data_IF_771828034361
#
_entry.id   IF_771828034361
#
_cell.length_a   1.000
_cell.length_b   1.000
_cell.length_c   1.000
_cell.angle_alpha   90.00
_cell.angle_beta   90.00
_cell.angle_gamma   90.00
#
_symmetry.space_group_name_H-M   'P 1'
#
loop_
_entity.id
_entity.type
_entity.pdbx_description
1 polymer ?
#
# COMPACT_ATOMS: atom_id res chain seq x y z
N UNK A 1 -24.21 -24.65 -5.70
CA UNK A 1 -25.30 -25.00 -6.78
C UNK A 1 -24.06 -25.31 -8.03
N UNK A 2 -24.10 -26.06 -9.09
CA UNK A 2 -22.83 -26.75 -9.65
C UNK A 2 -21.98 -26.37 -10.40
N UNK A 3 -22.42 -25.06 -10.78
CA UNK A 3 -21.86 -24.07 -11.57
C UNK A 3 -20.34 -23.92 -10.59
N UNK A 4 -20.76 -23.26 -9.60
CA UNK A 4 -20.17 -22.70 -8.28
C UNK A 4 -19.22 -23.47 -7.58
N UNK A 5 -19.98 -25.28 -6.99
CA UNK A 5 -19.07 -25.73 -6.46
C UNK A 5 -18.17 -26.95 -7.76
N UNK A 6 -18.91 -26.78 -8.69
CA UNK A 6 -17.96 -27.67 -9.72
C UNK A 6 -16.44 -27.09 -10.52
N UNK A 7 -17.06 -25.84 -10.96
CA UNK A 7 -16.62 -24.83 -12.10
C UNK A 7 -15.75 -23.84 -11.68
N UNK A 8 -16.07 -23.57 -10.25
CA UNK A 8 -15.25 -22.89 -9.64
C UNK A 8 -15.98 -21.21 -9.63
N UNK A 9 -17.13 -21.35 -10.30
CA UNK A 9 -17.18 -19.67 -11.34
C UNK A 9 -17.96 -18.77 -9.76
N UNK A 10 -17.34 -17.70 -10.10
CA UNK A 10 -17.93 -16.69 -9.19
C UNK A 10 -19.54 -15.83 -9.83
N UNK A 11 -20.44 -16.27 -8.98
CA UNK A 11 -21.43 -16.11 -9.31
C UNK A 11 -22.14 -14.54 -9.48
N UNK A 12 -20.87 -13.88 -9.19
CA UNK A 12 -20.85 -12.19 -9.40
C UNK A 12 -19.82 -12.03 -10.42
N UNK A 13 -20.61 -11.26 -11.05
CA UNK A 13 -20.27 -10.81 -12.49
C UNK A 13 -18.43 -9.67 -12.45
N UNK A 14 -17.83 -10.49 -12.88
CA UNK A 14 -16.24 -9.54 -12.52
C UNK A 14 -16.56 -7.99 -13.21
N UNK A 15 -16.81 -6.49 -12.40
CA UNK A 15 -16.70 -5.38 -12.37
C UNK A 15 -15.19 -4.83 -12.80
N UNK A 16 -14.60 -5.06 -14.22
CA UNK A 16 -13.10 -4.47 -14.20
C UNK A 16 -13.06 -3.20 -14.04
N UNK A 17 -14.07 -2.57 -14.65
CA UNK A 17 -13.39 -0.72 -14.96
C UNK A 17 -13.75 -0.33 -13.23
N UNK A 18 -14.49 -0.79 -12.45
CA UNK A 18 -14.71 -0.33 -10.67
C UNK A 18 -13.56 -0.58 -10.29
N UNK A 19 -13.08 -1.94 -10.55
CA UNK A 19 -11.74 -2.54 -10.01
C UNK A 19 -10.68 -1.50 -10.22
N UNK A 20 -10.39 -1.25 -11.76
CA UNK A 20 -9.43 -0.44 -11.85
C UNK A 20 -9.95 0.68 -11.34
N UNK A 21 -10.96 1.63 -11.22
CA UNK A 21 -10.72 2.93 -10.79
C UNK A 21 -10.73 2.72 -9.13
N UNK A 22 -10.93 1.61 -8.33
CA UNK A 22 -10.82 1.51 -7.05
C UNK A 22 -9.03 1.68 -6.71
N UNK A 23 -8.24 0.48 -6.99
CA UNK A 23 -7.27 0.43 -7.20
C UNK A 23 -6.26 1.29 -7.74
N UNK A 24 -6.42 2.20 -9.26
CA UNK A 24 -6.13 3.58 -9.35
C UNK A 24 -5.98 4.58 -8.46
N UNK A 25 -7.08 4.97 -8.17
CA UNK A 25 -6.94 5.64 -6.70
C UNK A 25 -6.52 5.81 -5.64
N UNK A 26 -6.63 4.50 -5.29
CA UNK A 26 -5.98 4.18 -3.88
C UNK A 26 -4.26 4.20 -4.21
N UNK A 27 -4.04 3.79 -5.04
CA UNK A 27 -2.49 4.12 -5.51
C UNK A 27 -2.03 5.35 -5.33
N UNK A 28 -2.84 6.54 -5.91
CA UNK A 28 -3.06 7.39 -6.25
C UNK A 28 -2.40 8.20 -5.01
N UNK A 29 -3.31 8.44 -4.08
CA UNK A 29 -3.72 8.89 -2.75
C UNK A 29 -2.62 8.12 -1.77
N UNK A 30 -2.18 7.37 -1.97
CA UNK A 30 -1.19 6.13 -0.71
C UNK A 30 0.27 6.91 -1.09
N UNK A 31 -0.01 6.64 -2.45
CA UNK A 31 1.24 7.13 -3.36
C UNK A 31 1.63 8.79 -2.99
N UNK A 32 0.16 9.56 -3.52
CA UNK A 32 1.08 11.38 -2.92
C UNK A 32 1.26 11.37 -1.92
N UNK A 33 1.36 10.60 -0.78
CA UNK A 33 1.37 11.58 0.69
C UNK A 33 3.02 11.98 0.74
N UNK A 34 4.09 10.64 0.63
CA UNK A 34 5.14 10.78 0.92
C UNK A 34 6.08 11.71 -0.30
N UNK A 35 5.37 11.52 -0.98
CA UNK A 35 5.85 12.94 -2.01
C UNK A 35 5.68 14.41 -1.90
N UNK A 36 4.56 14.34 -1.08
CA UNK A 36 3.86 15.67 -0.35
C UNK A 36 5.17 16.91 -0.05
N UNK A 37 5.70 16.70 0.81
CA UNK A 37 7.16 17.38 1.52
C UNK A 37 8.30 17.85 0.49
N UNK A 38 8.13 16.75 -0.63
CA UNK A 38 9.11 17.45 -1.57
C UNK A 38 8.47 18.64 -2.93
N UNK A 39 6.98 18.01 -2.70
CA UNK A 39 6.03 18.97 -3.51
C UNK A 39 6.18 20.44 -3.29
N UNK A 40 5.83 20.62 -2.00
CA UNK A 40 5.78 21.78 -0.88
C UNK A 40 7.17 22.26 -0.47
N UNK A 41 8.10 21.61 -1.02
CA UNK A 41 10.17 21.92 -0.60
C UNK A 41 9.92 22.43 0.83
N UNK A 42 9.31 21.38 2.33
CA UNK A 42 9.11 21.65 3.11
C UNK A 42 10.47 21.53 3.86
N UNK A 43 11.20 22.01 4.89
CA UNK A 43 12.55 22.00 5.33
C UNK A 43 12.45 20.10 5.76
N UNK A 44 13.54 19.66 5.28
CA UNK A 44 14.25 18.39 5.76
C UNK A 44 12.92 17.13 5.39
N UNK A 45 12.73 17.63 4.17
CA UNK A 45 11.62 16.93 3.15
C UNK A 45 11.59 15.30 3.38
N UNK A 46 13.19 15.27 2.97
CA UNK A 46 13.53 13.87 3.14
C UNK A 46 13.13 12.86 4.67
N UNK A 47 13.02 13.52 5.72
CA UNK A 47 12.80 12.90 6.94
C UNK A 47 10.88 12.64 7.49
N UNK A 48 10.78 14.00 6.93
CA UNK A 48 9.20 14.04 6.67
C UNK A 48 8.30 13.12 5.78
N UNK A 49 9.27 12.36 4.63
CA UNK A 49 8.85 11.79 3.95
C UNK A 49 8.80 10.35 4.02
N UNK A 50 10.15 10.05 4.93
CA UNK A 50 10.29 8.93 5.53
C UNK A 50 8.87 8.58 6.91
N UNK A 51 8.58 9.42 7.39
CA UNK A 51 7.67 9.31 8.53
C UNK A 51 6.33 9.11 7.96
N UNK A 52 6.32 9.72 6.78
CA UNK A 52 5.08 9.91 6.04
C UNK A 52 4.74 8.35 5.31
N UNK A 53 5.63 8.13 4.73
CA UNK A 53 5.78 6.99 4.13
C UNK A 53 5.65 5.41 4.92
N UNK A 54 6.04 5.84 6.52
CA UNK A 54 6.00 4.72 7.75
C UNK A 54 4.11 4.58 8.15
N UNK A 55 4.11 6.16 7.96
CA UNK A 55 2.81 6.13 8.10
C UNK A 55 2.14 5.84 7.62
N UNK A 56 2.32 5.70 6.22
CA UNK A 56 0.48 5.34 5.15
C UNK A 56 1.00 3.62 5.33
N UNK A 57 2.00 2.98 5.21
CA UNK A 57 2.40 1.50 4.87
C UNK A 57 1.55 1.07 6.25
N UNK A 58 1.76 1.94 7.64
CA UNK A 58 0.93 1.31 8.75
C UNK A 58 -0.76 1.34 8.44
N UNK A 59 -1.14 2.33 8.13
CA UNK A 59 -2.98 2.70 8.01
C UNK A 59 -2.94 2.01 7.07
N UNK A 60 -2.45 1.84 5.55
CA UNK A 60 -3.04 0.80 4.63
C UNK A 60 -3.17 -0.92 5.68
N UNK A 61 -1.74 -1.07 6.21
CA UNK A 61 -2.33 -2.53 6.88
C UNK A 61 -2.93 -2.23 7.92
N UNK A 62 -3.05 -1.39 8.65
CA UNK A 62 -4.52 -1.30 9.33
C UNK A 62 -5.46 -1.75 8.91
N UNK A 63 -5.75 -1.07 7.84
CA UNK A 63 -6.69 -0.57 6.72
C UNK A 63 -7.52 -2.21 6.62
N UNK A 64 -6.47 -2.97 5.94
CA UNK A 64 -6.99 -4.01 5.85
C UNK A 64 -7.19 -5.27 6.42
N UNK A 65 -6.75 -5.06 7.89
CA UNK A 65 -7.20 -6.21 9.18
C UNK A 65 -8.37 -5.50 9.51
N UNK A 66 -9.36 -4.74 9.03
CA UNK A 66 -11.45 -5.09 9.16
C UNK A 66 -11.33 -6.23 8.25
N UNK A 67 -11.09 -6.61 7.40
CA UNK A 67 -11.18 -7.84 6.31
C UNK A 67 -10.70 -8.90 7.15
N UNK A 68 -9.76 -8.91 7.56
CA UNK A 68 -9.45 -10.41 8.20
C UNK A 68 -9.24 -10.39 9.80
N UNK A 69 -8.70 -11.80 10.13
CA UNK A 69 -8.79 -12.24 11.43
C UNK A 69 -7.70 -11.81 12.33
N UNK A 70 -6.76 -10.89 11.69
CA UNK A 70 -5.24 -10.42 12.13
C UNK A 70 -6.10 -9.26 12.57
N UNK A 71 -5.02 -8.97 14.15
CA UNK A 71 -5.25 -7.35 14.91
C UNK A 71 -4.65 -6.29 13.83
N UNK A 72 -5.28 -5.29 14.07
CA UNK A 72 -5.24 -4.12 13.09
C UNK A 72 -3.49 -3.90 13.09
N UNK A 73 -2.78 -3.58 14.34
CA UNK A 73 -1.72 -3.41 14.58
C UNK A 73 -0.30 -4.48 14.62
N UNK A 74 -0.45 -5.75 14.27
CA UNK A 74 -0.32 -6.65 13.48
C UNK A 74 -0.12 -6.49 11.72
N UNK A 75 -0.96 -6.31 11.34
CA UNK A 75 -1.35 -6.34 9.70
C UNK A 75 -0.94 -4.71 9.48
N UNK A 76 -1.12 -3.82 10.34
CA UNK A 76 0.07 -2.77 10.27
C UNK A 76 1.58 -2.74 10.10
N UNK A 77 2.06 -3.47 11.34
CA UNK A 77 3.56 -3.69 11.14
C UNK A 77 4.14 -4.73 10.50
N UNK A 78 3.03 -5.32 9.70
CA UNK A 78 3.79 -6.33 8.87
C UNK A 78 3.27 -5.26 7.33
N UNK A 79 2.76 -4.84 6.74
CA UNK A 79 3.04 -4.04 5.85
C UNK A 79 4.02 -2.99 6.14
N UNK A 80 3.96 -2.06 7.43
CA UNK A 80 5.10 -1.86 7.49
C UNK A 80 6.77 -2.08 7.09
N UNK A 81 6.84 -3.12 7.90
CA UNK A 81 8.19 -4.03 8.02
C UNK A 81 8.38 -4.58 6.12
N UNK A 82 7.47 -5.40 5.68
CA UNK A 82 7.79 -5.26 4.26
C UNK A 82 8.16 -4.20 2.86
N UNK A 83 7.03 -3.06 4.00
CA UNK A 83 7.59 -1.45 2.29
C UNK A 83 8.77 -0.90 3.42
N UNK A 84 8.93 -1.32 4.26
CA UNK A 84 10.35 -0.49 4.94
C UNK A 84 11.69 -1.70 4.32
N UNK A 85 11.38 -2.55 4.62
CA UNK A 85 12.83 -3.47 3.57
C UNK A 85 12.38 -2.94 1.80
N UNK A 86 11.50 -2.84 1.40
CA UNK A 86 11.58 -2.94 -0.07
C UNK A 86 12.27 -1.06 -0.31
N UNK A 87 12.21 -0.57 1.00
CA UNK A 87 12.34 0.56 0.40
C UNK A 87 14.30 1.09 0.79
N UNK A 88 14.12 0.21 1.71
CA UNK A 88 15.91 0.01 2.26
C UNK A 88 16.56 -0.28 0.96
N UNK A 89 16.24 -1.68 0.37
CA UNK A 89 16.70 -2.41 -0.72
C UNK A 89 16.59 -1.29 -1.98
N UNK A 90 15.64 -0.44 -2.43
CA UNK A 90 15.90 0.76 -3.35
C UNK A 90 17.05 1.87 -3.05
N UNK A 91 17.17 2.25 -1.72
CA UNK A 91 17.93 3.02 -1.24
C UNK A 91 19.50 2.74 -1.87
N UNK A 92 19.48 1.02 -0.99
CA UNK A 92 20.81 0.81 -1.00
C UNK A 92 21.22 0.28 -2.98
N UNK A 93 20.40 -0.27 -3.63
CA UNK A 93 20.57 -0.58 -4.79
C UNK A 93 20.71 1.29 -5.41
N UNK A 94 19.85 2.02 -5.70
CA UNK A 94 19.81 4.11 -5.46
C UNK A 94 21.80 4.20 -5.69
N UNK A 95 22.31 3.71 -4.40
CA UNK A 95 23.76 3.71 -4.24
C UNK A 95 24.68 3.45 -4.44
N UNK A 96 24.44 1.65 -5.32
CA UNK A 96 25.43 1.66 -6.26
C UNK A 96 25.69 2.01 -7.41
N UNK A 97 24.67 2.59 -8.22
CA UNK A 97 24.61 3.53 -9.67
C UNK A 97 24.27 5.03 -9.06
N UNK A 98 24.80 5.15 -7.99
CA UNK A 98 24.97 6.99 -7.74
C UNK A 98 26.57 7.42 -8.29
#
# INVERSE_FOLDING_TARGET
MMLVDEYGLSPVDPHPIRAARATFFAFLVAGLIPLLPFVFAIDRAFEWSIAATGLTFFAVGAMKSVWSLASWWRSGAETLLIGGFAAAIAYFVGTLFA
#
